data_IF_509070499990
#
_entry.id   IF_509070499990
#
_cell.length_a   1.000
_cell.length_b   1.000
_cell.length_c   1.000
_cell.angle_alpha   90.00
_cell.angle_beta   90.00
_cell.angle_gamma   90.00
#
_symmetry.space_group_name_H-M   'P 1'
#
loop_
_entity.id
_entity.type
_entity.pdbx_description
1 polymer ?
#
# COMPACT_ATOMS: atom_id res chain seq x y z
N UNK A 1 1.00 10.05 -41.25
CA UNK A 1 1.43 11.00 -41.08
C UNK A 1 -0.04 11.76 -40.37
N UNK A 2 -0.12 11.42 -38.80
CA UNK A 2 -0.55 12.28 -38.17
C UNK A 2 -0.15 11.69 -36.62
N UNK A 3 0.73 11.47 -36.22
CA UNK A 3 0.91 11.48 -34.31
C UNK A 3 -0.23 12.11 -33.56
N UNK A 4 -0.38 11.09 -33.08
CA UNK A 4 -1.14 11.16 -31.78
C UNK A 4 -0.23 11.00 -31.02
N UNK A 5 0.85 12.84 -30.97
CA UNK A 5 1.41 12.35 -29.12
C UNK A 5 0.81 11.70 -28.03
N UNK A 6 0.93 11.08 -27.65
CA UNK A 6 0.45 9.98 -25.92
C UNK A 6 0.92 11.43 -25.23
N UNK A 7 -0.04 12.23 -24.54
CA UNK A 7 0.21 13.02 -23.61
C UNK A 7 0.28 12.41 -22.45
N UNK A 8 1.87 12.02 -22.25
CA UNK A 8 2.50 11.74 -21.24
C UNK A 8 2.06 12.61 -19.70
N UNK A 9 1.64 12.15 -19.37
CA UNK A 9 0.54 13.10 -18.15
C UNK A 9 1.82 13.57 -17.14
N UNK A 10 2.15 14.99 -17.65
CA UNK A 10 3.15 15.84 -16.96
C UNK A 10 2.68 15.93 -15.78
N UNK A 11 2.23 15.20 -14.99
CA UNK A 11 2.45 15.20 -13.33
C UNK A 11 3.45 14.34 -12.26
N UNK A 12 4.47 14.29 -12.81
CA UNK A 12 5.31 14.28 -12.07
C UNK A 12 6.16 14.96 -10.38
N UNK A 13 4.86 15.36 -9.78
CA UNK A 13 5.47 16.08 -8.75
C UNK A 13 5.28 14.86 -7.93
N UNK A 14 6.79 14.89 -7.07
CA UNK A 14 7.33 14.16 -6.52
C UNK A 14 6.65 14.25 -4.74
N UNK A 15 5.22 14.63 -5.06
CA UNK A 15 4.62 14.48 -3.64
C UNK A 15 4.57 13.52 -2.94
N UNK A 16 4.79 13.83 -1.65
CA UNK A 16 4.76 13.26 -0.27
C UNK A 16 3.72 12.57 -0.41
N UNK A 17 3.77 11.22 -0.62
CA UNK A 17 2.07 10.31 -0.81
C UNK A 17 2.11 9.95 0.77
N UNK A 18 0.48 10.55 1.09
CA UNK A 18 0.24 10.06 2.31
C UNK A 18 0.35 8.71 3.08
N UNK A 19 1.07 8.21 4.08
CA UNK A 19 1.14 6.54 3.91
C UNK A 19 -0.48 5.66 4.32
N UNK A 20 -0.55 5.03 3.44
CA UNK A 20 -1.66 4.21 3.72
C UNK A 20 -1.87 3.26 4.81
N UNK A 21 -2.85 4.31 5.63
CA UNK A 21 -2.86 3.77 7.16
C UNK A 21 -4.54 2.82 7.18
N UNK A 22 -3.71 1.81 7.96
CA UNK A 22 -5.27 1.04 8.41
C UNK A 22 -4.92 0.65 10.08
N UNK A 23 -3.89 1.46 10.59
CA UNK A 23 -3.42 1.30 12.12
C UNK A 23 -4.97 1.22 13.02
N UNK A 24 -5.09 0.59 13.97
CA UNK A 24 -6.40 0.94 15.25
C UNK A 24 -7.41 0.66 14.40
N UNK A 25 -8.11 -0.24 13.27
CA UNK A 25 -8.96 -0.33 12.63
C UNK A 25 -9.77 -1.98 13.36
N UNK A 26 -8.96 -2.30 14.36
CA UNK A 26 -9.55 -3.73 14.58
C UNK A 26 -9.89 -5.02 13.65
N UNK A 27 -8.89 -4.72 12.24
CA UNK A 27 -8.80 -5.92 10.99
C UNK A 27 -8.33 -6.96 12.24
N UNK A 28 -8.71 -8.16 11.54
CA UNK A 28 -8.31 -9.30 12.04
C UNK A 28 -7.79 -9.95 10.48
N UNK A 29 -8.29 -10.34 9.41
CA UNK A 29 -7.99 -10.44 8.39
C UNK A 29 -7.72 -9.33 7.12
N UNK A 30 -6.44 -10.22 6.48
CA UNK A 30 -5.76 -9.23 5.43
C UNK A 30 -6.98 -8.88 4.53
N UNK A 31 -7.34 -9.78 4.32
CA UNK A 31 -8.35 -9.80 3.22
C UNK A 31 -9.41 -8.54 3.11
N UNK A 32 -9.75 -8.10 4.52
CA UNK A 32 -10.63 -6.79 4.98
C UNK A 32 -10.22 -5.65 4.59
N UNK A 33 -8.75 -5.08 4.34
CA UNK A 33 -7.75 -4.48 3.77
C UNK A 33 -8.04 -3.40 2.49
N UNK A 34 -8.55 -4.41 1.36
CA UNK A 34 -9.01 -4.01 0.24
C UNK A 34 -10.57 -3.37 -0.32
N UNK A 35 -11.11 -3.30 1.65
CA UNK A 35 -12.48 -3.23 1.23
C UNK A 35 -12.91 -2.26 2.44
N UNK A 36 -11.97 -2.29 3.50
CA UNK A 36 -11.85 -1.44 4.32
C UNK A 36 -11.42 0.27 3.79
N UNK A 37 -11.71 1.32 4.10
CA UNK A 37 -11.42 2.85 3.99
C UNK A 37 -9.94 2.90 5.01
N UNK A 38 -8.98 3.21 4.56
CA UNK A 38 -7.50 3.63 5.32
C UNK A 38 -8.24 4.95 6.30
N UNK A 39 -7.50 5.06 6.97
CA UNK A 39 -7.31 6.22 7.87
C UNK A 39 -6.71 7.36 6.99
N UNK A 40 -7.64 8.52 6.56
CA UNK A 40 -6.45 9.97 6.06
C UNK A 40 -6.66 10.91 7.21
N UNK A 41 -5.63 10.99 7.18
CA UNK A 41 -4.90 12.17 7.91
C UNK A 41 -4.36 13.06 7.76
N UNK A 42 -4.91 13.95 6.76
CA UNK A 42 -4.69 15.58 5.81
C UNK A 42 -3.31 16.13 6.65
N UNK A 43 -2.55 16.02 6.05
CA UNK A 43 -1.20 16.80 6.36
C UNK A 43 -1.27 18.22 4.98
N UNK A 44 -1.11 19.56 5.30
CA UNK A 44 -0.84 20.42 4.51
C UNK A 44 -0.11 20.00 3.33
N UNK A 45 1.03 18.97 3.19
CA UNK A 45 2.06 18.58 2.15
C UNK A 45 2.24 16.72 2.26
N UNK A 46 1.04 16.54 2.50
CA UNK A 46 0.65 14.81 1.49
C UNK A 46 -0.37 14.60 0.80
N UNK A 47 -0.10 13.95 -0.64
CA UNK A 47 -0.83 13.91 -1.90
C UNK A 47 -1.89 12.65 -1.38
N UNK A 48 -3.00 12.65 -1.20
CA UNK A 48 -4.36 11.11 -1.18
C UNK A 48 -4.12 11.16 -2.55
N UNK A 49 -3.95 10.15 -3.37
CA UNK A 49 -3.65 9.68 -4.56
C UNK A 49 -4.13 8.33 -5.20
N UNK A 50 -4.70 7.98 -6.17
CA UNK A 50 -4.96 6.60 -6.57
C UNK A 50 -4.82 6.48 -8.17
N UNK A 51 -4.55 5.44 -8.57
CA UNK A 51 -4.08 5.08 -9.92
C UNK A 51 -5.37 5.18 -11.05
N UNK A 52 -5.38 5.07 -11.86
CA UNK A 52 -6.58 4.66 -13.14
C UNK A 52 -7.22 3.59 -12.70
N UNK A 53 -6.24 2.36 -11.90
CA UNK A 53 -7.14 1.18 -11.37
C UNK A 53 -7.80 0.95 -10.30
N UNK A 54 -7.93 2.39 -9.48
CA UNK A 54 -8.83 2.49 -7.92
C UNK A 54 -7.26 2.18 -7.18
N UNK A 55 -6.06 1.72 -7.33
CA UNK A 55 -4.58 0.92 -6.72
C UNK A 55 -4.56 2.24 -5.76
N UNK A 56 -3.91 2.38 -4.66
CA UNK A 56 -3.61 3.30 -3.68
C UNK A 56 -2.11 3.62 -4.38
N UNK A 57 -1.72 4.79 -4.58
CA UNK A 57 -0.89 5.63 -4.76
C UNK A 57 0.44 6.29 -3.14
N UNK A 58 1.17 4.85 -3.09
CA UNK A 58 2.15 5.18 -1.79
C UNK A 58 2.93 4.37 -1.38
N UNK A 59 4.40 4.85 -0.80
CA UNK A 59 4.80 4.13 -0.55
C UNK A 59 5.49 3.62 1.15
N UNK A 60 4.40 3.82 1.75
CA UNK A 60 3.94 3.28 3.17
C UNK A 60 2.96 2.65 3.18
N UNK A 61 2.61 1.31 3.75
CA UNK A 61 1.84 0.94 4.14
C UNK A 61 1.84 0.63 6.07
N UNK A 62 0.85 0.96 6.81
CA UNK A 62 0.84 1.04 8.33
C UNK A 62 -0.54 -0.43 8.62
N UNK A 63 -0.18 -1.23 8.96
CA UNK A 63 -1.40 -1.97 9.28
C UNK A 63 -0.75 -2.51 10.84
N UNK A 64 -0.45 -1.68 11.64
CA UNK A 64 0.01 -1.95 13.21
C UNK A 64 -1.62 -1.62 13.85
N UNK A 65 -1.20 -2.00 15.19
CA UNK A 65 -2.27 -1.45 15.75
C UNK A 65 -3.73 -2.56 15.70
N UNK A 66 -3.52 -3.97 14.89
CA UNK A 66 -4.51 -4.93 15.08
C UNK A 66 -4.25 -5.74 15.42
N UNK A 67 -5.39 -6.62 14.97
CA UNK A 67 -5.74 -8.02 15.68
C UNK A 67 -4.99 -9.43 14.68
N UNK A 68 -4.02 -9.02 13.59
CA UNK A 68 -4.05 -9.63 12.63
C UNK A 68 -2.81 -10.60 13.11
N UNK A 69 -3.18 -12.25 13.15
CA UNK A 69 -2.91 -13.20 13.20
C UNK A 69 -1.68 -14.57 11.96
N UNK A 70 -2.62 -14.08 10.85
CA UNK A 70 -1.75 -14.46 9.26
C UNK A 70 -1.57 -13.37 8.91
N UNK A 71 -0.13 -13.70 8.33
CA UNK A 71 0.39 -12.58 7.14
C UNK A 71 0.63 -13.27 5.62
N UNK A 72 0.46 -14.53 5.47
CA UNK A 72 0.40 -15.34 4.50
C UNK A 72 0.40 -14.79 3.74
N UNK A 73 -0.65 -13.63 3.05
CA UNK A 73 -1.47 -13.05 2.43
C UNK A 73 -1.39 -11.86 2.02
N UNK A 74 -0.09 -11.27 2.64
CA UNK A 74 0.33 -9.98 2.52
C UNK A 74 0.67 -9.93 1.16
N UNK A 75 2.01 -10.38 0.32
CA UNK A 75 2.13 -9.91 -0.96
C UNK A 75 0.80 -9.76 -2.23
N UNK A 76 0.04 -10.52 -1.55
CA UNK A 76 -1.13 -10.68 -2.29
C UNK A 76 -2.41 -9.50 -2.32
N UNK A 77 -2.20 -9.32 -0.81
CA UNK A 77 -3.14 -7.49 -0.75
C UNK A 77 -2.39 -6.57 -0.63
N UNK A 78 -0.96 -6.70 -0.65
CA UNK A 78 -0.37 -5.78 -0.92
C UNK A 78 -0.40 -5.15 -2.16
N UNK A 79 0.01 -6.08 -3.24
CA UNK A 79 -0.63 -5.67 -4.62
C UNK A 79 -2.07 -5.44 -4.99
N UNK A 80 -2.74 -6.25 -4.66
CA UNK A 80 -4.73 -5.51 -4.72
C UNK A 80 -4.70 -4.23 -3.63
N UNK A 81 -3.80 -3.58 -3.20
CA UNK A 81 -3.97 -2.19 -2.51
C UNK A 81 -3.04 -1.15 -3.52
N UNK A 82 -1.75 -1.21 -3.56
CA UNK A 82 -1.44 -0.36 -4.44
C UNK A 82 -1.08 -0.60 -6.02
N UNK A 83 -1.03 -1.89 -6.44
CA UNK A 83 -0.87 -2.33 -7.97
C UNK A 83 0.81 -2.80 -8.19
N UNK A 84 1.95 -2.06 -7.07
CA UNK A 84 3.17 -2.27 -7.47
C UNK A 84 3.48 -3.05 -5.75
N UNK A 85 3.99 -3.85 -6.12
CA UNK A 85 4.93 -3.80 -4.60
C UNK A 85 6.25 -3.71 -4.37
N UNK A 86 7.13 -3.04 -6.08
CA UNK A 86 8.14 -2.74 -5.67
C UNK A 86 8.40 -1.48 -4.88
N UNK A 87 7.24 -0.49 -4.74
CA UNK A 87 7.30 1.19 -4.73
C UNK A 87 7.05 0.94 -3.14
N UNK A 88 7.20 0.00 -2.50
CA UNK A 88 6.39 -0.02 -1.22
C UNK A 88 8.02 0.00 -0.49
N UNK A 89 7.96 1.12 0.23
CA UNK A 89 9.63 1.42 1.22
C UNK A 89 9.31 1.42 2.74
N UNK A 90 8.67 1.42 3.12
CA UNK A 90 8.04 1.20 4.28
C UNK A 90 6.50 0.45 4.79
N UNK A 91 7.09 -0.67 5.68
CA UNK A 91 6.06 -1.62 6.23
C UNK A 91 5.85 -2.05 7.21
N UNK A 92 4.77 -1.20 8.19
CA UNK A 92 4.32 -1.45 9.73
C UNK A 92 3.44 -2.59 10.15
N UNK A 93 3.82 -2.87 10.57
CA UNK A 93 2.98 -4.86 11.45
C UNK A 93 2.99 -4.46 12.45
N UNK A 94 3.39 -3.35 13.19
CA UNK A 94 3.80 -3.82 14.87
C UNK A 94 2.09 -3.82 15.77
N UNK A 95 2.34 -4.35 16.98
CA UNK A 95 0.97 -4.48 17.87
C UNK A 95 -0.04 -5.21 17.11
N UNK A 96 0.44 -6.26 16.52
CA UNK A 96 -0.35 -7.28 16.35
C UNK A 96 -0.19 -8.72 17.09
N UNK A 97 -0.83 -9.78 16.50
CA UNK A 97 -1.05 -10.84 17.06
C UNK A 97 -0.04 -11.93 16.03
N UNK A 98 0.70 -11.47 15.74
CA UNK A 98 1.46 -12.59 14.30
C UNK A 98 2.40 -13.16 15.16
N UNK A 99 2.54 -14.28 15.22
CA UNK A 99 3.18 -15.66 16.21
C UNK A 99 4.07 -16.02 15.38
N UNK A 100 4.38 -15.92 14.01
CA UNK A 100 5.69 -16.20 12.90
C UNK A 100 5.52 -15.30 12.20
N UNK A 101 6.46 -15.22 11.01
CA UNK A 101 6.72 -14.81 9.69
C UNK A 101 7.33 -15.77 8.70
N UNK A 102 5.73 -16.14 8.08
CA UNK A 102 6.53 -16.65 6.80
C UNK A 102 6.71 -16.49 5.99
N UNK A 103 7.50 -17.36 4.80
CA UNK A 103 8.37 -16.77 3.80
C UNK A 103 7.54 -15.60 2.68
N UNK A 104 7.86 -14.48 2.61
CA UNK A 104 7.11 -13.36 2.16
C UNK A 104 8.41 -13.07 0.41
N UNK A 105 8.75 -14.28 -0.23
CA UNK A 105 9.44 -13.85 -1.19
C UNK A 105 8.70 -13.03 -2.21
N UNK A 106 7.47 -12.79 -2.73
CA UNK A 106 7.10 -11.99 -3.12
C UNK A 106 6.56 -10.03 -2.98
N UNK A 107 6.74 -10.37 -2.08
CA UNK A 107 6.70 -8.70 -1.33
C UNK A 107 8.75 -8.42 -1.63
N UNK A 108 9.75 -9.14 -1.84
CA UNK A 108 11.24 -9.15 -2.15
C UNK A 108 11.39 -9.62 -3.57
N UNK A 109 10.87 -8.63 -4.34
CA UNK A 109 11.52 -8.34 -5.43
C UNK A 109 12.19 -7.23 -5.57
N UNK A 110 13.75 -7.89 -4.89
CA UNK A 110 14.96 -7.66 -4.88
C UNK A 110 15.20 -7.54 -6.33
N UNK A 111 15.58 -6.49 -6.98
CA UNK A 111 16.13 -5.64 -7.71
C UNK A 111 17.50 -6.28 -8.39
N UNK A 112 17.84 -7.42 -9.28
CA UNK A 112 19.35 -8.38 -8.98
C UNK A 112 19.49 -8.29 -10.71
#
# INVERSE_FOLDING_TARGET
MTELADKKSDDESFGIFQPLDYSFLNIKNLSDLPVCSPRIIPSINSVIKKDINGKWISQTLKINNNQIEDISTLPIVVYELLGDTSNLTWLDLSCNNIPSIPNLSLLVVLNT
#
